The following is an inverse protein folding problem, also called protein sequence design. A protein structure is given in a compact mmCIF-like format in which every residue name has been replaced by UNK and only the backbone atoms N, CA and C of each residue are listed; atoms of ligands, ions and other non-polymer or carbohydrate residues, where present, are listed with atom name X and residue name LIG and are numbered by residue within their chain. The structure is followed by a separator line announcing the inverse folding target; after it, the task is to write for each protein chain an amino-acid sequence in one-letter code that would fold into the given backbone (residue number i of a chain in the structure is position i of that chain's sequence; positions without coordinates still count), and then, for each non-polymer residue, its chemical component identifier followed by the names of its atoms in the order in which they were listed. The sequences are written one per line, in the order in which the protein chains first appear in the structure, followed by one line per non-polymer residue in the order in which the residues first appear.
data_IF_876808988689
#
_entry.id   IF_876808988689
#
_cell.length_a   1.000
_cell.length_b   1.000
_cell.length_c   1.000
_cell.angle_alpha   90.00
_cell.angle_beta   90.00
_cell.angle_gamma   90.00
#
_symmetry.space_group_name_H-M   'P 1'
#
loop_
_entity.id
_entity.type
_entity.pdbx_description
1 polymer ?
#
# COMPACT_ATOMS: atom_id res chain seq x y z
N UNK A 1 -3.85 -7.98 -9.44
CA UNK A 1 -5.37 -7.08 -9.30
C UNK A 1 -6.40 -6.82 -10.17
N UNK A 2 -6.11 -6.99 -11.60
CA UNK A 2 -7.45 -6.89 -12.61
C UNK A 2 -7.78 -7.97 -12.84
N UNK A 3 -7.44 -9.34 -12.21
CA UNK A 3 -8.44 -10.39 -12.47
C UNK A 3 -9.61 -10.62 -11.44
N UNK A 4 -8.83 -10.47 -10.07
CA UNK A 4 -9.90 -10.81 -8.86
C UNK A 4 -11.52 -9.35 -8.97
N UNK A 5 -11.08 -8.04 -9.91
CA UNK A 5 -12.03 -7.62 -9.84
C UNK A 5 -12.92 -7.88 -11.15
N UNK A 6 -12.58 -8.64 -12.21
CA UNK A 6 -13.16 -9.56 -13.30
C UNK A 6 -14.04 -10.63 -12.54
N UNK A 7 -13.59 -11.71 -11.38
CA UNK A 7 -14.32 -12.32 -10.97
C UNK A 7 -15.36 -11.97 -10.20
N UNK A 8 -15.18 -10.73 -9.33
CA UNK A 8 -16.45 -10.52 -8.47
C UNK A 8 -17.27 -10.06 -9.28
N UNK A 9 -17.06 -8.91 -10.44
CA UNK A 9 -18.76 -8.66 -11.37
C UNK A 9 -19.45 -9.60 -11.82
N UNK A 10 -18.54 -10.51 -11.95
CA UNK A 10 -18.97 -12.20 -13.11
C UNK A 10 -20.16 -12.91 -12.72
N UNK A 11 -19.37 -12.88 -10.61
CA UNK A 11 -20.65 -13.80 -9.67
C UNK A 11 -21.16 -12.68 -9.39
N UNK A 12 -21.35 -11.29 -9.32
CA UNK A 12 -22.33 -10.33 -9.32
C UNK A 12 -23.65 -10.73 -10.30
N UNK A 13 -23.23 -10.81 -11.82
CA UNK A 13 -24.27 -10.59 -12.88
C UNK A 13 -24.57 -12.24 -12.64
N UNK A 14 -23.96 -13.19 -12.26
CA UNK A 14 -24.54 -14.24 -12.07
C UNK A 14 -25.58 -14.64 -11.51
N UNK A 15 -25.52 -14.32 -9.97
CA UNK A 15 -26.23 -14.04 -8.86
C UNK A 15 -27.40 -13.26 -9.68
N UNK A 16 -27.14 -11.84 -10.51
CA UNK A 16 -28.41 -11.12 -10.26
C UNK A 16 -29.16 -11.91 -11.79
N UNK A 17 -28.78 -12.68 -12.62
CA UNK A 17 -29.22 -13.77 -13.83
C UNK A 17 -30.69 -14.77 -13.10
N UNK A 18 -29.32 -15.08 -12.42
CA UNK A 18 -30.00 -16.30 -11.43
C UNK A 18 -31.32 -15.65 -10.93
N UNK A 19 -31.71 -14.65 -10.15
CA UNK A 19 -32.84 -14.32 -9.43
C UNK A 19 -33.82 -13.77 -9.99
N UNK A 20 -33.56 -13.25 -11.71
CA UNK A 20 -34.21 -12.93 -12.49
C UNK A 20 -35.17 -13.96 -12.91
N UNK A 21 -33.99 -14.89 -13.34
CA UNK A 21 -34.72 -16.96 -13.56
C UNK A 21 -35.42 -17.10 -12.77
N UNK A 22 -35.13 -17.31 -11.42
CA UNK A 22 -35.87 -17.97 -10.31
C UNK A 22 -37.34 -17.20 -9.42
N UNK A 23 -36.93 -16.11 -9.87
CA UNK A 23 -38.68 -15.36 -9.16
C UNK A 23 -39.16 -14.28 -10.24
N UNK A 24 -39.43 -14.35 -11.44
CA UNK A 24 -40.12 -13.50 -11.87
C UNK A 24 -41.00 -12.81 -11.60
N UNK A 25 -41.40 -13.11 -10.91
CA UNK A 25 -42.68 -12.15 -10.37
C UNK A 25 -42.30 -10.47 -9.43
N UNK A 26 -40.72 -10.32 -9.74
CA UNK A 26 -40.42 -9.56 -8.44
C UNK A 26 -39.05 -9.25 -9.14
N UNK A 27 -39.85 -9.25 -10.36
CA UNK A 27 -38.32 -8.69 -11.68
C UNK A 27 -37.93 -7.06 -11.61
N UNK A 28 -38.62 -6.35 -11.24
CA UNK A 28 -38.63 -4.79 -11.17
C UNK A 28 -38.04 -4.56 -9.99
N UNK A 29 -38.51 -5.30 -8.77
CA UNK A 29 -37.81 -4.88 -7.51
C UNK A 29 -36.28 -5.50 -7.48
N UNK A 30 -35.92 -6.47 -8.37
CA UNK A 30 -34.99 -6.95 -8.45
C UNK A 30 -33.88 -6.04 -9.34
N UNK A 31 -34.38 -5.56 -10.52
CA UNK A 31 -33.62 -4.70 -11.26
C UNK A 31 -33.11 -3.39 -10.54
N UNK A 32 -34.14 -2.85 -9.25
CA UNK A 32 -33.46 -1.52 -8.52
C UNK A 32 -33.07 -1.77 -7.82
N UNK A 33 -32.70 -2.97 -6.91
CA UNK A 33 -31.73 -3.53 -6.05
C UNK A 33 -30.47 -3.87 -6.94
N UNK A 34 -30.70 -4.22 -7.40
CA UNK A 34 -29.09 -4.82 -8.48
C UNK A 34 -28.34 -3.52 -8.56
N UNK A 35 -29.58 -3.04 -9.86
CA UNK A 35 -28.81 -1.39 -9.74
C UNK A 35 -28.11 -0.46 -8.73
N UNK A 36 -28.63 -0.62 -7.63
CA UNK A 36 -28.28 0.50 -6.54
C UNK A 36 -26.97 -0.65 -5.87
N UNK A 37 -26.79 -1.59 -6.03
CA UNK A 37 -25.76 -2.82 -5.38
C UNK A 37 -24.70 -2.41 -6.48
N UNK A 38 -24.99 -2.34 -7.55
CA UNK A 38 -23.83 -2.04 -8.81
C UNK A 38 -23.23 -0.70 -8.41
N UNK A 39 -24.08 0.09 -8.54
CA UNK A 39 -23.42 1.65 -7.87
C UNK A 39 -22.50 1.40 -6.82
N UNK A 40 -23.29 1.51 -5.27
CA UNK A 40 -22.06 0.81 -4.36
C UNK A 40 -21.10 0.43 -4.42
N UNK A 41 -20.63 -0.84 -5.66
CA UNK A 41 -19.50 -1.31 -5.14
C UNK A 41 -18.87 -0.74 -6.38
N UNK A 42 -19.27 -0.03 -7.70
CA UNK A 42 -18.04 0.89 -8.02
C UNK A 42 -17.67 1.85 -7.82
N UNK A 43 -18.41 2.67 -6.48
CA UNK A 43 -18.21 3.78 -6.11
C UNK A 43 -17.29 2.98 -4.86
N UNK A 44 -17.47 1.98 -4.06
CA UNK A 44 -16.50 1.28 -3.25
C UNK A 44 -14.90 0.67 -3.75
N UNK A 45 -15.34 0.67 -5.28
CA UNK A 45 -13.95 -0.02 -5.94
C UNK A 45 -12.83 1.20 -6.33
N UNK A 46 -13.85 2.40 -6.44
CA UNK A 46 -12.87 3.46 -6.68
C UNK A 46 -12.58 4.10 -5.38
N UNK A 47 -13.14 4.20 -4.71
CA UNK A 47 -12.58 4.98 -3.12
C UNK A 47 -11.30 4.14 -2.81
N UNK A 48 -11.48 2.55 -2.71
CA UNK A 48 -10.27 1.72 -2.50
C UNK A 48 -8.60 2.04 -3.74
N UNK A 49 -9.37 2.39 -5.12
CA UNK A 49 -8.31 2.50 -5.79
C UNK A 49 -8.11 3.91 -5.21
N UNK A 50 -8.18 4.73 -4.90
CA UNK A 50 -7.89 6.59 -4.59
C UNK A 50 -6.67 5.84 -3.58
N UNK A 51 -7.54 5.30 -2.45
CA UNK A 51 -6.79 5.12 -0.91
C UNK A 51 -5.10 4.34 -1.60
N UNK A 52 -5.11 3.16 -2.42
CA UNK A 52 -4.04 2.86 -2.62
C UNK A 52 -3.36 3.44 -3.03
N UNK A 53 -3.84 4.70 -4.23
CA UNK A 53 -2.87 5.13 -4.83
C UNK A 53 -2.25 6.39 -3.83
N UNK A 54 -2.78 6.77 -3.01
CA UNK A 54 -2.54 7.58 -1.84
C UNK A 54 -1.51 7.06 -1.02
N UNK A 55 -1.76 5.67 -0.60
CA UNK A 55 -0.56 5.54 -0.13
C UNK A 55 0.53 5.13 -0.31
N UNK A 56 0.28 4.30 -2.03
CA UNK A 56 1.60 4.68 -2.89
C UNK A 56 2.49 5.85 -2.89
N UNK A 57 1.56 7.01 -3.26
CA UNK A 57 2.26 8.25 -2.91
C UNK A 57 3.02 8.67 -1.81
N UNK A 58 2.69 8.39 -0.58
CA UNK A 58 3.17 8.72 0.29
C UNK A 58 4.21 7.91 0.94
N UNK A 59 4.31 6.78 0.55
CA UNK A 59 5.16 5.53 0.44
C UNK A 59 6.83 6.16 -0.28
N UNK A 60 6.38 7.00 -1.85
CA UNK A 60 7.61 7.24 -2.86
C UNK A 60 8.19 8.29 -2.26
N UNK A 61 7.14 9.35 -1.59
CA UNK A 61 7.41 10.60 -0.82
C UNK A 61 8.58 10.41 0.21
N UNK A 62 8.22 9.50 1.13
CA UNK A 62 8.78 8.83 2.27
C UNK A 62 9.93 8.55 1.96
N UNK A 63 10.21 7.56 1.20
CA UNK A 63 11.45 7.07 0.55
C UNK A 63 12.18 8.23 -0.28
N UNK A 64 12.10 9.15 -0.74
CA UNK A 64 12.36 10.25 -1.66
C UNK A 64 13.34 11.21 -0.22
N UNK A 65 12.61 11.01 0.29
CA UNK A 65 13.21 11.74 1.52
C UNK A 65 14.11 11.26 2.26
N UNK A 66 13.77 9.91 2.55
CA UNK A 66 15.09 9.29 3.05
C UNK A 66 15.99 9.21 2.42
N UNK A 67 15.90 9.15 1.19
CA UNK A 67 17.07 9.51 0.13
C UNK A 67 17.51 10.46 0.14
N UNK A 68 17.24 11.61 0.02
CA UNK A 68 17.81 12.80 -0.09
C UNK A 68 18.92 13.16 1.57
N UNK A 69 18.43 12.34 2.41
CA UNK A 69 19.16 12.60 4.01
C UNK A 69 20.38 11.23 3.85
N UNK A 70 20.47 9.96 3.04
CA UNK A 70 21.27 9.09 2.57
C UNK A 70 21.41 9.14 0.80
N UNK A 71 21.94 10.16 0.90
CA UNK A 71 22.42 10.18 -0.89
C UNK A 71 22.83 8.84 -1.29
N UNK A 72 23.43 7.71 -0.72
CA UNK A 72 23.74 6.96 -0.85
C UNK A 72 24.22 6.27 0.15
N UNK A 73 23.35 5.23 0.54
CA UNK A 73 23.10 3.98 1.76
C UNK A 73 24.09 2.62 0.87
N UNK A 74 24.94 2.78 1.18
CA UNK A 74 25.86 2.24 0.24
C UNK A 74 25.59 0.21 0.46
N UNK A 75 24.71 -0.17 1.10
CA UNK A 75 24.56 -1.99 1.53
C UNK A 75 23.31 -2.20 1.86
N UNK A 76 23.01 -3.53 1.99
CA UNK A 76 22.32 -4.83 2.11
C UNK A 76 23.15 -5.62 2.52
N UNK A 77 22.81 -6.53 3.83
CA UNK A 77 23.74 -7.98 4.38
C UNK A 77 23.38 -8.80 3.26
N UNK A 78 22.72 -9.12 1.98
CA UNK A 78 22.64 -9.88 1.15
C UNK A 78 23.65 -9.86 -0.34
N UNK A 79 24.25 -8.87 -0.16
CA UNK A 79 25.35 -7.76 -1.52
C UNK A 79 24.09 -7.64 -2.67
N UNK A 80 22.91 -7.13 -2.61
CA UNK A 80 22.21 -6.26 -3.66
C UNK A 80 22.47 -5.21 -2.91
N UNK A 81 21.86 -4.19 -3.39
CA UNK A 81 21.75 -2.88 -3.43
C UNK A 81 21.21 -2.19 -2.37
N UNK A 82 21.34 -1.69 -1.36
CA UNK A 82 20.57 -0.18 -0.79
C UNK A 82 19.34 -1.08 -0.10
N UNK A 83 18.68 -1.62 0.70
CA UNK A 83 17.60 -2.17 1.28
C UNK A 83 16.82 -1.26 1.97
N UNK A 84 16.34 0.33 1.68
CA UNK A 84 14.86 0.82 2.36
C UNK A 84 13.71 -0.60 3.16
N UNK A 85 13.82 -1.07 3.66
CA UNK A 85 12.94 -1.70 4.03
C UNK A 85 11.53 -1.17 4.69
N UNK A 86 10.64 -0.99 4.45
CA UNK A 86 9.14 -0.81 5.46
C UNK A 86 8.91 -1.71 6.25
N UNK A 87 9.25 -1.11 7.64
CA UNK A 87 8.65 -2.24 8.33
C UNK A 87 7.13 -2.37 8.69
N UNK A 88 6.48 -0.72 9.14
CA UNK A 88 5.15 -0.30 9.00
C UNK A 88 4.89 0.84 8.65
N UNK A 89 3.44 1.55 8.41
CA UNK A 89 3.40 2.63 7.17
C UNK A 89 4.43 3.45 7.48
N UNK A 90 4.94 3.67 8.93
CA UNK A 90 5.75 4.96 9.18
C UNK A 90 7.13 4.83 9.27
N UNK A 91 7.81 3.55 9.48
CA UNK A 91 8.90 2.87 9.69
C UNK A 91 9.33 1.90 8.56
N UNK A 92 10.52 2.79 8.56
CA UNK A 92 11.29 2.27 7.72
C UNK A 92 13.01 2.01 8.23
N UNK A 93 13.59 1.17 7.98
CA UNK A 93 14.91 0.85 8.49
C UNK A 93 15.57 0.86 7.22
N UNK A 94 16.71 1.51 7.20
CA UNK A 94 17.82 1.36 6.21
C UNK A 94 19.00 1.14 6.78
N UNK A 95 19.29 0.34 6.06
CA UNK A 95 20.74 -0.47 5.99
C UNK A 95 22.20 0.05 5.10
N UNK A 96 22.92 0.84 5.77
CA UNK A 96 24.41 1.40 5.35
C UNK A 96 25.31 0.19 5.96
N UNK A 97 26.66 1.35 5.06
CA UNK A 97 27.93 0.34 5.77
C UNK A 97 28.31 0.97 7.09
N UNK A 98 27.85 2.09 7.62
CA UNK A 98 27.80 2.68 8.56
C UNK A 98 27.56 2.09 9.83
N UNK A 99 26.33 1.34 9.57
CA UNK A 99 25.15 0.40 10.87
C UNK A 99 24.12 0.86 10.02
N UNK A 100 23.31 0.28 10.91
CA UNK A 100 21.72 0.45 10.75
C UNK A 100 21.15 1.36 11.44
N UNK A 101 19.92 2.17 10.49
CA UNK A 101 19.21 3.37 10.68
C UNK A 101 18.03 3.30 10.69
N UNK A 102 16.58 3.82 11.87
CA UNK A 102 15.48 3.63 12.14
C UNK A 102 15.15 4.86 11.32
N UNK A 103 14.09 4.73 10.81
CA UNK A 103 13.11 6.44 9.83
C UNK A 103 11.96 6.28 10.61
N UNK A 104 11.27 6.91 11.62
CA UNK A 104 10.13 6.72 11.69
C UNK A 104 9.68 8.33 11.35
N UNK A 105 8.69 8.58 10.32
CA UNK A 105 8.11 9.41 10.45
C UNK A 105 7.13 10.04 11.14
N UNK A 106 7.14 11.08 11.97
CA UNK A 106 6.49 11.69 12.57
C UNK A 106 5.24 12.24 11.90
N UNK A 107 4.05 11.72 12.11
CA UNK A 107 3.03 12.38 11.79
C UNK A 107 2.36 13.28 12.78
N UNK A 108 1.95 14.58 12.38
CA UNK A 108 1.55 15.50 12.87
C UNK A 108 -0.47 15.59 13.26
N UNK A 109 -0.88 16.56 13.41
CA UNK A 109 -2.58 16.49 13.23
C UNK A 109 -3.06 16.20 11.64
N UNK A 110 -3.78 15.45 11.32
CA UNK A 110 -4.23 15.62 9.95
C UNK A 110 -3.43 14.49 9.23
N UNK A 111 -2.84 13.72 9.72
CA UNK A 111 -1.96 12.31 9.03
C UNK A 111 -0.69 13.04 8.34
N UNK A 112 -0.45 14.71 8.60
CA UNK A 112 0.33 15.31 7.72
C UNK A 112 1.86 14.42 8.58
N UNK A 113 2.98 14.35 7.63
CA UNK A 113 4.54 14.06 8.20
C UNK A 113 4.82 15.62 7.98
N UNK A 114 5.17 15.32 9.67
CA UNK A 114 5.57 16.52 10.26
C UNK A 114 7.40 16.98 10.15
N UNK A 115 7.53 15.59 10.52
CA UNK A 115 9.30 15.57 10.71
C UNK A 115 9.47 13.82 10.54
N UNK A 116 10.84 13.88 10.29
CA UNK A 116 11.18 12.42 10.12
C UNK A 116 12.29 12.54 11.71
N UNK A 117 12.35 11.10 12.45
CA UNK A 117 13.34 11.02 13.20
C UNK A 117 13.48 9.96 13.03
N UNK A 118 15.04 10.65 13.21
CA UNK A 118 16.10 9.39 12.79
C UNK A 118 16.88 8.69 14.27
N UNK A 119 16.80 7.06 14.28
CA UNK A 119 17.60 6.35 15.50
C UNK A 119 18.36 6.20 15.09
N UNK A 120 20.10 6.09 15.38
CA UNK A 120 21.01 4.76 14.73
C UNK A 120 20.72 3.60 16.03
N UNK A 121 20.32 2.59 15.21
CA UNK A 121 19.98 0.77 16.11
C UNK A 121 21.36 0.52 16.09
N UNK A 122 22.49 0.60 15.15
CA UNK A 122 23.54 -0.57 15.78
C UNK A 122 25.02 0.74 14.81
N UNK A 123 26.17 -0.01 15.69
CA UNK A 123 27.13 0.84 14.95
C UNK A 123 27.94 -0.42 14.32
N UNK A 124 27.30 -1.52 14.21
CA UNK A 124 28.01 -2.76 12.93
C UNK A 124 28.98 -1.82 11.77
N UNK A 125 30.02 -2.24 11.84
CA UNK A 125 30.38 -1.45 10.51
C UNK A 125 30.31 -2.90 9.82
N UNK A 126 29.23 -2.82 8.91
CA UNK A 126 29.25 -4.04 7.70
C UNK A 126 30.85 -3.89 6.29
N UNK A 127 31.39 -2.97 6.74
CA UNK A 127 32.90 -3.25 6.09
C UNK A 127 33.63 -4.33 6.04
N UNK A 128 33.54 -4.99 7.39
CA UNK A 128 34.78 -6.04 7.70
C UNK A 128 33.82 -7.10 6.95
N UNK A 129 32.73 -7.26 7.01
CA UNK A 129 31.62 -8.44 6.16
C UNK A 129 32.20 -9.00 4.86
N UNK A 130 33.14 -7.65 3.89
CA UNK A 130 33.19 -7.98 2.86
C UNK A 130 34.46 -8.59 2.23
N UNK A 131 34.88 -9.26 3.09
CA UNK A 131 35.78 -9.76 2.79
C UNK A 131 35.91 -11.40 1.75
#
# INVERSE_FOLDING_TARGET
MKGLIKVKYLLLGGIFIFLNYRFPSVHDFNIVIGSFLLTVFIAYDITNRKLKREEMNEDERLRKMIYRDFPAPKFAPEGKQVIIERLRTDKYQVYTIKGTYSFVAERGPFDLIFGIKKEKLSDIDFSNIIA
#
